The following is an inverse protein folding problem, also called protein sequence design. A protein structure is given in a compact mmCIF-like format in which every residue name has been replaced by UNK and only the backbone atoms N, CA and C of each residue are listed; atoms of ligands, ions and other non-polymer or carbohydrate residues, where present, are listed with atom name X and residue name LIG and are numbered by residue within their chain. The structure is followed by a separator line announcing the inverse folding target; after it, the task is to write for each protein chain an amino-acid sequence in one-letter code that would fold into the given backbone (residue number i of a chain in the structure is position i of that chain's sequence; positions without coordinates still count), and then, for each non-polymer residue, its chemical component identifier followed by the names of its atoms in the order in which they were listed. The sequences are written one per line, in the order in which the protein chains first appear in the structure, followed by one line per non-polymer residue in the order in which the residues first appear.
data_IF_291261616696
#
_entry.id   IF_291261616696
#
_cell.length_a   1.000
_cell.length_b   1.000
_cell.length_c   1.000
_cell.angle_alpha   90.00
_cell.angle_beta   90.00
_cell.angle_gamma   90.00
#
_symmetry.space_group_name_H-M   'P 1'
#
loop_
_entity.id
_entity.type
_entity.pdbx_description
1 polymer ?
#
# COMPACT_ATOMS: atom_id res chain seq x y z
N UNK A 1 -6.27 21.67 6.90
CA UNK A 1 -7.26 21.16 5.99
C UNK A 1 -7.28 19.72 6.19
N UNK A 2 -6.41 18.74 5.43
CA UNK A 2 -6.18 17.72 5.49
C UNK A 2 -5.70 16.96 6.50
N UNK A 3 -4.93 17.68 7.62
CA UNK A 3 -5.09 17.69 9.03
C UNK A 3 -5.82 17.19 9.79
N UNK A 4 -7.12 18.03 9.64
CA UNK A 4 -7.82 18.25 10.49
C UNK A 4 -9.15 16.99 10.13
N UNK A 5 -9.15 16.54 8.75
CA UNK A 5 -10.19 15.63 8.62
C UNK A 5 -9.37 14.06 8.95
N UNK A 6 -8.18 14.31 8.90
CA UNK A 6 -7.25 12.96 9.28
C UNK A 6 -7.63 12.63 11.18
N UNK A 7 -7.63 13.87 11.55
CA UNK A 7 -7.88 13.09 13.07
C UNK A 7 -9.56 13.10 13.25
N UNK A 8 -10.55 13.32 12.41
CA UNK A 8 -11.95 13.17 12.41
C UNK A 8 -11.73 11.78 12.33
N UNK A 9 -11.50 11.52 11.40
CA UNK A 9 -11.30 10.10 10.81
C UNK A 9 -11.01 9.13 11.38
N UNK A 10 -9.57 9.66 12.39
CA UNK A 10 -9.07 8.49 13.27
C UNK A 10 -9.85 8.22 14.21
N UNK A 11 -10.53 9.23 15.20
CA UNK A 11 -11.55 9.16 15.56
C UNK A 11 -12.62 8.33 15.72
N UNK A 12 -13.47 8.40 14.49
CA UNK A 12 -14.25 7.72 14.19
C UNK A 12 -14.16 6.11 13.99
N UNK A 13 -13.05 5.96 13.70
CA UNK A 13 -12.41 4.44 13.58
C UNK A 13 -12.10 4.30 14.76
N UNK A 14 -11.19 4.68 15.82
CA UNK A 14 -11.05 4.25 17.09
C UNK A 14 -12.50 3.97 17.83
N UNK A 15 -13.52 4.45 17.84
CA UNK A 15 -14.71 4.50 18.17
C UNK A 15 -15.05 3.46 17.94
N UNK A 16 -15.29 3.09 16.43
CA UNK A 16 -16.24 1.97 15.99
C UNK A 16 -15.09 0.82 16.17
N UNK A 17 -13.68 0.57 16.52
CA UNK A 17 -12.94 -0.59 17.07
C UNK A 17 -13.80 -0.61 18.68
N UNK A 18 -13.63 0.34 19.38
CA UNK A 18 -14.10 0.16 20.32
C UNK A 18 -15.86 -0.58 20.35
N UNK A 19 -16.96 -0.14 20.00
CA UNK A 19 -17.70 -0.22 19.83
C UNK A 19 -18.31 -1.37 19.29
N UNK A 20 -17.00 -2.23 18.63
CA UNK A 20 -17.00 -3.82 17.97
C UNK A 20 -16.95 -4.27 19.15
N UNK A 21 -16.23 -4.14 20.20
CA UNK A 21 -16.21 -5.05 21.20
C UNK A 21 -17.43 -5.40 21.93
N UNK A 22 -18.19 -4.56 22.07
CA UNK A 22 -20.02 -4.74 22.46
C UNK A 22 -19.72 -4.74 24.27
N UNK A 23 -18.92 -4.13 24.47
CA UNK A 23 -19.28 -3.16 26.10
C UNK A 23 -19.50 -1.88 26.14
N UNK A 24 -20.41 -1.95 27.42
CA UNK A 24 -20.51 -0.59 27.72
C UNK A 24 -19.83 0.64 27.07
N UNK A 25 -20.15 1.82 26.94
CA UNK A 25 -19.64 3.29 26.60
C UNK A 25 -18.20 3.75 27.89
N UNK A 26 -18.91 3.56 28.74
CA UNK A 26 -18.53 4.16 29.78
C UNK A 26 -17.51 3.43 30.65
N UNK A 27 -17.37 1.45 30.52
CA UNK A 27 -16.08 0.86 30.62
C UNK A 27 -14.75 1.44 29.62
N UNK A 28 -14.82 1.94 28.29
CA UNK A 28 -13.79 2.44 27.73
C UNK A 28 -13.36 3.42 27.34
N UNK A 29 -14.02 4.33 28.59
CA UNK A 29 -14.05 5.91 27.65
C UNK A 29 -12.56 6.33 28.37
N UNK A 30 -11.94 6.14 29.12
CA UNK A 30 -10.40 6.28 29.78
C UNK A 30 -9.49 5.44 28.71
N UNK A 31 -9.95 4.45 28.24
CA UNK A 31 -8.92 3.75 26.92
C UNK A 31 -9.29 4.53 25.46
N UNK A 32 -10.10 4.79 25.24
CA UNK A 32 -10.42 6.06 24.45
C UNK A 32 -9.26 7.01 24.40
N UNK A 33 -9.83 7.64 25.60
CA UNK A 33 -9.01 9.04 25.84
C UNK A 33 -7.84 9.08 26.08
N UNK A 34 -6.87 7.74 26.19
CA UNK A 34 -5.87 7.77 26.22
C UNK A 34 -5.60 7.22 25.20
N UNK A 35 -5.80 6.39 24.02
CA UNK A 35 -5.37 6.18 22.69
C UNK A 35 -5.06 7.22 22.32
N UNK A 36 -6.50 8.54 22.36
CA UNK A 36 -6.64 9.26 21.10
C UNK A 36 -5.79 10.31 22.08
N UNK A 37 -4.70 10.62 22.82
CA UNK A 37 -3.89 11.83 23.26
C UNK A 37 -2.60 10.95 22.78
N UNK A 38 -3.05 9.46 22.88
CA UNK A 38 -1.62 9.23 22.65
C UNK A 38 -1.37 9.31 20.30
N UNK A 39 -2.46 9.16 19.94
CA UNK A 39 -2.25 9.32 18.77
C UNK A 39 -2.74 11.05 17.95
N UNK A 40 -2.72 11.83 18.96
CA UNK A 40 -2.69 13.33 18.90
C UNK A 40 -0.97 13.53 19.15
N UNK A 41 -0.44 13.18 20.01
CA UNK A 41 1.25 12.95 20.18
C UNK A 41 1.83 12.55 19.45
N UNK A 42 1.44 11.76 18.77
CA UNK A 42 2.34 10.95 17.43
C UNK A 42 2.19 11.03 16.08
N UNK A 43 0.81 11.64 15.67
CA UNK A 43 0.67 12.14 14.55
C UNK A 43 1.58 12.74 13.77
N UNK A 44 2.38 14.06 14.45
CA UNK A 44 2.87 14.64 13.88
C UNK A 44 4.53 14.30 13.65
N UNK A 45 4.71 13.22 14.35
CA UNK A 45 6.12 12.54 14.41
C UNK A 45 5.91 11.49 13.14
N UNK A 46 4.85 10.64 12.99
CA UNK A 46 4.50 10.05 11.67
C UNK A 46 4.15 10.93 10.38
N UNK A 47 3.17 12.19 10.96
CA UNK A 47 3.30 13.15 9.47
C UNK A 47 4.90 13.24 8.92
N UNK A 48 6.11 13.09 9.73
CA UNK A 48 7.31 13.71 9.47
C UNK A 48 7.99 12.92 8.91
N UNK A 49 7.87 11.53 9.57
CA UNK A 49 8.91 10.16 8.97
C UNK A 49 8.33 9.49 7.69
N UNK A 50 6.70 9.99 7.73
CA UNK A 50 6.15 9.33 6.54
C UNK A 50 6.82 8.57 5.07
N UNK A 51 6.71 10.30 4.99
CA UNK A 51 7.42 10.63 3.11
C UNK A 51 8.74 9.57 3.24
N UNK A 52 9.68 9.81 4.23
CA UNK A 52 10.62 8.74 4.14
C UNK A 52 10.51 7.41 4.35
N UNK A 53 10.11 6.98 5.14
CA UNK A 53 8.79 5.67 5.09
C UNK A 53 8.60 4.83 4.00
N UNK A 54 7.75 5.56 3.27
CA UNK A 54 7.51 5.74 1.85
C UNK A 54 8.03 5.41 0.52
N UNK A 55 9.10 5.76 0.76
CA UNK A 55 10.59 5.98 -0.34
C UNK A 55 11.17 4.79 0.27
N UNK A 56 11.41 4.23 1.27
CA UNK A 56 12.26 3.52 1.73
C UNK A 56 11.50 2.20 0.87
N UNK A 57 10.30 1.56 1.82
CA UNK A 57 9.16 1.20 1.44
C UNK A 57 9.08 0.64 -0.37
N UNK A 58 9.20 1.70 -1.27
CA UNK A 58 8.98 1.49 -2.23
C UNK A 58 10.03 0.55 -3.22
N UNK A 59 11.20 1.55 -2.74
CA UNK A 59 12.48 0.79 -3.15
C UNK A 59 12.76 -0.29 -2.94
N UNK A 60 12.01 -0.96 -1.46
CA UNK A 60 12.64 -2.56 -1.07
C UNK A 60 11.14 -3.23 -1.69
N UNK A 61 10.29 -2.66 -2.32
CA UNK A 61 9.22 -3.76 -2.74
C UNK A 61 9.24 -3.57 -4.34
N UNK A 62 10.14 -2.18 -5.15
CA UNK A 62 10.75 -2.30 -6.50
C UNK A 62 11.80 -3.67 -6.46
N UNK A 63 12.36 -3.39 -5.48
CA UNK A 63 13.61 -4.26 -5.61
C UNK A 63 13.12 -6.07 -5.29
N UNK A 64 12.59 -6.25 -4.40
CA UNK A 64 11.29 -7.69 -4.51
C UNK A 64 10.86 -8.06 -5.55
N UNK A 65 9.55 -7.10 -6.59
CA UNK A 65 8.64 -7.42 -7.69
C UNK A 65 9.98 -7.58 -8.95
N UNK A 66 11.09 -6.59 -9.06
CA UNK A 66 12.16 -6.76 -9.83
C UNK A 66 12.80 -8.17 -9.97
N UNK A 67 13.24 -8.57 -8.80
CA UNK A 67 13.89 -10.11 -8.83
C UNK A 67 11.85 -10.87 -8.80
N UNK A 68 11.07 -11.17 -8.43
CA UNK A 68 9.68 -11.57 -9.29
C UNK A 68 9.94 -11.27 -10.87
N UNK A 69 10.47 -10.56 -10.90
CA UNK A 69 10.31 -10.41 -12.97
C UNK A 69 11.18 -11.08 -13.54
N UNK A 70 12.09 -11.13 -13.10
CA UNK A 70 13.58 -11.63 -13.28
C UNK A 70 13.47 -13.47 -13.42
N UNK A 71 12.51 -13.59 -11.96
CA UNK A 71 12.22 -15.09 -11.96
C UNK A 71 11.26 -15.52 -12.84
N UNK A 72 10.60 -14.64 -13.04
CA UNK A 72 8.82 -15.35 -13.95
C UNK A 72 9.52 -15.47 -15.73
N UNK A 73 10.69 -14.42 -15.90
CA UNK A 73 11.13 -14.27 -17.27
C UNK A 73 12.16 -15.63 -17.26
N UNK A 74 12.68 -15.68 -16.03
CA UNK A 74 13.83 -16.99 -16.63
C UNK A 74 13.02 -18.54 -16.24
N UNK A 75 11.92 -18.21 -15.83
CA UNK A 75 11.83 -19.68 -15.09
C UNK A 75 10.16 -20.05 -16.64
N UNK A 76 9.33 -18.87 -17.01
CA UNK A 76 8.44 -18.94 -17.74
C UNK A 76 8.96 -18.54 -18.99
N UNK A 77 10.47 -18.38 -19.22
CA UNK A 77 10.96 -18.21 -20.54
C UNK A 77 10.13 -16.99 -21.37
N UNK A 78 9.47 -16.14 -20.77
CA UNK A 78 8.86 -15.34 -21.66
C UNK A 78 9.21 -13.95 -21.79
N UNK A 79 8.99 -13.40 -22.94
CA UNK A 79 9.43 -11.90 -22.89
C UNK A 79 9.31 -11.12 -22.19
N UNK A 80 10.09 -9.99 -22.40
CA UNK A 80 10.49 -8.58 -20.79
C UNK A 80 8.99 -8.40 -20.44
N UNK A 81 8.30 -7.47 -21.47
CA UNK A 81 7.35 -6.80 -21.42
C UNK A 81 6.03 -7.67 -20.69
N UNK A 82 6.01 -9.33 -21.11
CA UNK A 82 5.15 -10.11 -20.86
C UNK A 82 5.52 -10.18 -18.88
N UNK A 83 7.02 -10.22 -18.52
CA UNK A 83 7.10 -10.48 -17.23
C UNK A 83 6.75 -9.46 -16.48
N UNK A 84 7.01 -8.45 -16.80
CA UNK A 84 6.87 -6.91 -16.37
C UNK A 84 5.60 -6.34 -16.08
N UNK A 85 4.10 -6.88 -17.29
CA UNK A 85 3.29 -7.04 -16.87
C UNK A 85 2.36 -8.08 -15.95
N UNK A 86 3.05 -9.10 -15.88
CA UNK A 86 2.57 -10.47 -14.92
C UNK A 86 2.75 -10.12 -13.43
N UNK A 87 4.30 -9.37 -13.11
CA UNK A 87 4.82 -8.70 -12.00
C UNK A 87 3.82 -7.61 -11.73
N UNK A 88 3.56 -6.42 -12.47
CA UNK A 88 2.58 -5.59 -12.11
C UNK A 88 1.39 -5.81 -11.76
N UNK A 89 1.05 -6.69 -12.52
CA UNK A 89 -0.66 -7.01 -12.11
C UNK A 89 -0.30 -8.19 -10.83
N UNK A 90 0.64 -8.95 -10.58
CA UNK A 90 0.45 -9.28 -8.98
C UNK A 90 0.96 -8.31 -7.77
N UNK A 91 1.67 -7.18 -8.03
CA UNK A 91 1.95 -6.54 -7.12
C UNK A 91 0.93 -5.46 -7.21
N UNK A 92 -0.02 -4.99 -8.15
CA UNK A 92 -1.31 -4.65 -7.89
C UNK A 92 -2.39 -5.16 -6.94
N UNK A 93 -2.37 -6.59 -7.08
CA UNK A 93 -3.12 -7.65 -6.49
C UNK A 93 -2.83 -7.79 -5.11
N UNK A 94 -1.41 -7.96 -4.83
CA UNK A 94 -1.25 -8.40 -3.87
C UNK A 94 -1.06 -7.18 -1.99
N UNK A 95 -0.58 -5.69 -3.17
CA UNK A 95 -0.40 -4.63 -2.42
C UNK A 95 -1.59 -3.51 -2.25
N UNK A 96 -2.33 -3.64 -3.24
CA UNK A 96 -3.81 -2.36 -3.45
C UNK A 96 -4.83 -3.43 -3.37
N UNK A 97 -5.36 -4.25 -4.27
CA UNK A 97 -6.75 -4.49 -4.21
C UNK A 97 -7.06 -6.07 -3.40
N UNK A 98 -6.13 -7.09 -2.85
CA UNK A 98 -6.20 -7.94 -2.02
C UNK A 98 -6.74 -7.50 -0.61
N UNK A 99 -5.92 -6.21 0.06
CA UNK A 99 -5.80 -5.64 1.25
C UNK A 99 -7.38 -4.74 1.49
N UNK A 100 -7.61 -4.22 0.37
CA UNK A 100 -8.97 -3.53 -0.16
C UNK A 100 -9.91 -4.62 0.21
N UNK A 101 -10.21 -5.50 -0.81
CA UNK A 101 -10.88 -6.04 -0.60
C UNK A 101 -11.42 -6.89 0.80
N UNK A 102 -10.15 -7.68 2.14
CA UNK A 102 -10.04 -8.11 2.68
C UNK A 102 -10.94 -7.02 3.44
N UNK A 103 -10.34 -5.93 4.04
CA UNK A 103 -11.31 -4.71 4.74
C UNK A 103 -12.40 -4.70 4.87
N UNK A 104 -12.54 -4.53 3.17
CA UNK A 104 -14.42 -3.89 2.70
C UNK A 104 -15.04 -5.57 3.44
N UNK A 105 -14.68 -7.01 3.19
CA UNK A 105 -15.61 -8.18 3.84
C UNK A 105 -15.48 -8.04 4.99
N UNK A 106 -14.24 -8.06 5.86
CA UNK A 106 -14.49 -8.32 6.90
C UNK A 106 -14.64 -6.92 8.26
N UNK A 107 -14.26 -5.94 7.36
CA UNK A 107 -14.35 -4.38 8.32
C UNK A 107 -15.69 -3.44 7.61
N UNK A 108 -16.49 -3.92 6.99
CA UNK A 108 -17.36 -2.77 6.29
C UNK A 108 -17.81 -1.40 6.63
N UNK A 109 -17.96 -1.77 7.80
CA UNK A 109 -18.17 -0.29 8.35
C UNK A 109 -16.95 0.12 8.96
N UNK A 110 -15.72 -0.06 8.38
CA UNK A 110 -14.26 1.16 8.62
C UNK A 110 -14.30 1.55 6.77
N UNK A 111 -14.82 0.75 5.66
CA UNK A 111 -15.01 1.36 4.71
C UNK A 111 -16.44 2.45 4.45
N UNK A 112 -17.31 2.54 5.48
CA UNK A 112 -17.89 3.55 5.31
C UNK A 112 -18.06 4.85 6.17
N UNK A 113 -16.87 4.41 7.58
CA UNK A 113 -16.14 5.58 7.94
C UNK A 113 -15.48 6.34 6.91
N UNK A 114 -14.18 5.22 6.21
CA UNK A 114 -13.53 6.26 5.60
C UNK A 114 -14.45 7.04 4.34
N UNK A 115 -15.52 6.46 3.76
CA UNK A 115 -15.96 6.74 2.41
C UNK A 115 -17.18 8.26 3.08
N UNK A 116 -17.21 9.07 4.51
CA UNK A 116 -17.62 9.48 5.00
C UNK A 116 -16.37 10.96 4.77
N UNK A 117 -15.36 10.76 4.64
CA UNK A 117 -14.11 11.97 4.55
C UNK A 117 -13.81 11.63 3.09
N UNK A 118 -13.19 11.00 2.63
CA UNK A 118 -13.25 10.45 0.91
C UNK A 118 -14.40 10.10 0.15
N UNK A 119 -14.13 10.14 -0.95
CA UNK A 119 -14.93 9.56 -2.32
C UNK A 119 -14.84 8.62 -2.29
N UNK A 120 -15.72 7.84 -2.63
CA UNK A 120 -15.38 6.21 -2.85
C UNK A 120 -14.94 5.91 -3.77
N UNK A 121 -15.32 6.59 -5.47
CA UNK A 121 -14.82 6.14 -6.27
C UNK A 121 -13.28 7.06 -6.47
N UNK A 122 -12.91 7.88 -5.99
CA UNK A 122 -11.18 8.16 -5.40
C UNK A 122 -10.73 7.14 -4.67
N UNK A 123 -10.97 6.69 -3.81
CA UNK A 123 -10.42 5.28 -2.55
C UNK A 123 -10.37 4.60 -3.68
N UNK A 124 -10.61 3.49 -4.67
CA UNK A 124 -10.73 2.76 -5.54
C UNK A 124 -9.68 3.21 -6.30
N UNK A 125 -9.76 4.35 -7.21
CA UNK A 125 -8.90 4.85 -7.75
C UNK A 125 -7.39 5.01 -7.89
N UNK A 126 -7.37 5.67 -6.60
CA UNK A 126 -6.08 5.94 -5.93
C UNK A 126 -5.69 4.57 -4.82
N UNK A 127 -6.35 3.62 -5.07
CA UNK A 127 -5.69 2.41 -4.87
C UNK A 127 -5.22 1.37 -5.49
N UNK A 128 -5.44 1.85 -6.77
CA UNK A 128 -4.94 1.15 -8.15
C UNK A 128 -3.94 1.95 -8.62
N UNK A 129 -4.08 3.40 -8.83
CA UNK A 129 -3.01 4.27 -9.57
C UNK A 129 -1.29 3.92 -9.28
N UNK A 130 -1.23 3.73 -7.98
CA UNK A 130 -0.08 3.73 -7.95
C UNK A 130 0.63 1.81 -8.42
N UNK A 131 -0.07 1.01 -8.69
CA UNK A 131 -0.09 -0.05 -9.16
C UNK A 131 0.14 -0.26 -10.44
N UNK A 132 -0.57 0.56 -11.46
CA UNK A 132 -0.50 1.26 -13.15
C UNK A 132 0.98 1.84 -12.89
N UNK A 133 1.30 3.28 -12.26
CA UNK A 133 1.98 3.41 -11.96
C UNK A 133 3.75 2.63 -11.79
N UNK A 134 3.76 1.77 -11.27
CA UNK A 134 4.36 0.89 -11.04
C UNK A 134 4.99 -0.18 -12.03
N UNK A 135 3.41 -1.00 -12.88
CA UNK A 135 4.00 -1.71 -14.20
C UNK A 135 4.10 -0.94 -14.77
N UNK A 136 4.37 0.52 -15.46
CA UNK A 136 4.60 1.16 -16.32
C UNK A 136 5.67 1.68 -16.32
N UNK A 137 6.24 1.72 -14.84
CA UNK A 137 7.68 1.80 -14.84
C UNK A 137 8.90 0.40 -14.84
N UNK A 138 8.21 -0.82 -14.75
CA UNK A 138 8.62 -1.66 -15.12
C UNK A 138 8.56 -1.69 -16.89
N UNK A 139 7.60 -1.59 -17.19
CA UNK A 139 7.30 -1.71 -18.89
C UNK A 139 8.35 -0.99 -19.60
N UNK A 140 8.90 0.51 -19.04
CA UNK A 140 9.81 1.75 -19.78
C UNK A 140 11.04 0.90 -19.50
N UNK A 141 11.42 0.00 -18.12
CA UNK A 141 12.69 -0.02 -17.76
C UNK A 141 13.10 -1.50 -18.75
N UNK A 142 12.08 -2.08 -18.81
CA UNK A 142 12.08 -3.59 -19.36
C UNK A 142 12.82 -3.40 -20.96
N UNK A 143 12.01 -2.02 -21.44
CA UNK A 143 11.65 -2.16 -22.68
C UNK A 143 13.42 -0.95 -23.34
N UNK A 144 13.51 -0.45 -22.31
CA UNK A 144 14.82 0.20 -23.13
C UNK A 144 16.10 -0.37 -22.88
N UNK A 145 16.99 -0.20 -23.87
CA UNK A 145 18.29 -0.76 -23.51
C UNK A 145 19.21 0.34 -22.91
N UNK A 146 18.91 0.43 -21.66
CA UNK A 146 19.92 1.31 -20.87
C UNK A 146 20.94 0.43 -20.04
N UNK A 147 21.68 1.26 -19.36
CA UNK A 147 22.41 1.20 -18.45
C UNK A 147 22.54 -0.61 -17.06
N UNK A 148 21.09 -0.62 -16.76
CA UNK A 148 20.44 -1.06 -16.54
C UNK A 148 20.44 -2.92 -17.11
N UNK A 149 20.35 -2.86 -18.25
CA UNK A 149 19.92 -3.77 -19.08
C UNK A 149 21.17 -4.84 -18.96
N UNK A 150 22.19 -4.35 -18.93
CA UNK A 150 23.60 -4.97 -19.06
C UNK A 150 23.59 -5.21 -17.63
N UNK A 151 23.02 -5.03 -16.53
CA UNK A 151 22.65 -6.00 -14.97
C UNK A 151 22.20 -6.95 -15.20
N UNK A 152 21.02 -6.71 -15.85
CA UNK A 152 19.83 -7.90 -16.22
C UNK A 152 20.48 -9.13 -17.22
N UNK A 153 21.03 -9.00 -18.05
CA UNK A 153 22.03 -9.89 -18.67
C UNK A 153 23.29 -10.63 -18.69
N UNK A 154 24.37 -9.96 -17.22
CA UNK A 154 25.21 -10.16 -16.93
C UNK A 154 24.67 -11.70 -16.41
N UNK A 155 24.65 -12.90 -16.92
CA UNK A 155 24.68 -13.97 -16.63
C UNK A 155 25.63 -14.33 -15.54
N UNK A 156 25.32 -15.08 -14.44
CA UNK A 156 25.78 -15.50 -13.64
C UNK A 156 27.35 -16.05 -14.28
N UNK A 157 28.13 -16.15 -14.53
CA UNK A 157 29.17 -17.20 -14.74
C UNK A 157 29.48 -18.08 -14.15
N UNK A 158 28.92 -19.27 -14.03
CA UNK A 158 29.00 -20.76 -13.50
C UNK A 158 30.52 -20.99 -13.12
N UNK A 159 30.94 -20.52 -11.68
CA UNK A 159 32.17 -20.79 -11.32
C UNK A 159 32.09 -22.64 -10.78
#
# INVERSE_FOLDING_TARGET
MITKDLHALLRDVLKYQLDMLNLPPKTYEEAYNISLSRVDELLPVISWIAPIAYVIQYVLLGALFGLLQNFIRLKADVKPSTAALLTGVVFTLLIYVLPLVLVSFLYSGLIDIVSKYFNPVLIYVSSVAPGVVFTLALLVVSSVKGPWAKIVESKPKTY
#
